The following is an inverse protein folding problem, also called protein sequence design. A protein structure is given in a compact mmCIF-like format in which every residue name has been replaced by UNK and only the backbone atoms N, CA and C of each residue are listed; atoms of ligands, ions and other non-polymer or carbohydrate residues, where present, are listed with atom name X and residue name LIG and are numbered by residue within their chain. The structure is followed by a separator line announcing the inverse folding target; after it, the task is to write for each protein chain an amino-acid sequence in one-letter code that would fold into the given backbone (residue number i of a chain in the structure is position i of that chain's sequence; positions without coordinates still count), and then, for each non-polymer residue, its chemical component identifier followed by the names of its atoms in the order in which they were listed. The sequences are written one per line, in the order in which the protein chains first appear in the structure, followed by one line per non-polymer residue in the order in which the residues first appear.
data_IF_797855490057
#
_entry.id   IF_797855490057
#
_cell.length_a   1.000
_cell.length_b   1.000
_cell.length_c   1.000
_cell.angle_alpha   90.00
_cell.angle_beta   90.00
_cell.angle_gamma   90.00
#
_symmetry.space_group_name_H-M   'P 1'
#
loop_
_entity.id
_entity.type
_entity.pdbx_description
1 polymer ?
#
# COMPACT_ATOMS: atom_id res chain seq x y z
N UNK A 1 -9.32 19.91 12.48
CA UNK A 1 -9.85 19.63 11.08
C UNK A 1 -9.99 18.07 10.64
N UNK A 2 -10.89 17.79 11.49
CA UNK A 2 -11.85 16.58 11.03
C UNK A 2 -11.32 15.17 10.65
N UNK A 3 -11.13 14.89 11.69
CA UNK A 3 -10.48 13.14 11.78
C UNK A 3 -11.99 12.08 11.11
N UNK A 4 -12.51 12.60 10.69
CA UNK A 4 -13.55 12.20 9.35
C UNK A 4 -12.99 11.81 8.45
N UNK A 5 -12.57 12.14 7.56
CA UNK A 5 -11.96 11.83 6.33
C UNK A 5 -10.71 10.62 5.90
N UNK A 6 -10.06 10.10 7.35
CA UNK A 6 -8.98 9.14 7.05
C UNK A 6 -9.97 7.65 7.05
N UNK A 7 -10.79 7.33 6.68
CA UNK A 7 -11.32 5.70 6.54
C UNK A 7 -10.81 5.25 5.59
N UNK A 8 -9.84 4.39 6.00
CA UNK A 8 -8.90 3.70 5.03
C UNK A 8 -9.83 2.32 5.34
N UNK A 9 -10.44 1.80 4.24
CA UNK A 9 -11.23 0.09 4.55
C UNK A 9 -9.92 -0.88 4.61
N UNK A 10 -10.44 -1.62 5.53
CA UNK A 10 -9.63 -2.54 6.06
C UNK A 10 -9.35 -3.50 4.88
N UNK A 11 -9.89 -3.74 3.65
CA UNK A 11 -9.87 -4.90 3.04
C UNK A 11 -9.25 -3.99 1.55
N UNK A 12 -8.69 -3.04 1.76
CA UNK A 12 -7.72 -2.62 0.88
C UNK A 12 -6.26 -2.45 1.19
N UNK A 13 -6.14 -2.06 2.59
CA UNK A 13 -5.13 -2.27 3.74
C UNK A 13 -4.28 -3.74 3.51
N UNK A 14 -4.96 -5.25 4.14
CA UNK A 14 -4.82 -6.15 3.61
C UNK A 14 -4.18 -6.63 2.33
N UNK A 15 -5.07 -5.53 0.96
CA UNK A 15 -4.22 -5.75 -0.33
C UNK A 15 -3.08 -5.42 -0.31
N UNK A 16 -3.17 -3.89 -0.31
CA UNK A 16 -1.88 -3.18 -0.71
C UNK A 16 -0.68 -3.22 0.09
N UNK A 17 -0.81 -3.17 1.86
CA UNK A 17 0.16 -3.32 2.03
C UNK A 17 1.43 -4.81 2.01
N UNK A 18 0.74 -5.58 1.98
CA UNK A 18 1.27 -7.00 1.97
C UNK A 18 1.46 -6.97 0.99
N UNK A 19 0.94 -6.62 -0.76
CA UNK A 19 1.62 -6.55 -1.54
C UNK A 19 3.06 -5.85 -1.88
N UNK A 20 3.13 -4.86 -0.95
CA UNK A 20 3.83 -3.62 -1.53
C UNK A 20 5.41 -4.10 -0.48
N UNK A 21 4.83 -5.12 0.61
CA UNK A 21 5.97 -5.94 1.54
C UNK A 21 6.57 -6.77 0.49
N UNK A 22 5.77 -7.54 -0.44
CA UNK A 22 6.27 -8.64 -1.38
C UNK A 22 7.18 -8.21 -2.43
N UNK A 23 6.72 -7.15 -2.57
CA UNK A 23 7.70 -6.22 -3.86
C UNK A 23 9.04 -5.85 -3.12
N UNK A 24 8.91 -5.21 -1.75
CA UNK A 24 10.36 -4.99 -1.15
C UNK A 24 11.29 -6.03 -0.70
N UNK A 25 10.57 -7.20 -0.45
CA UNK A 25 11.10 -8.52 -0.13
C UNK A 25 12.23 -9.29 -1.12
N UNK A 26 11.56 -8.73 -2.46
CA UNK A 26 12.05 -9.34 -3.76
C UNK A 26 13.06 -7.93 -4.04
N UNK A 27 13.33 -6.83 -3.86
CA UNK A 27 14.19 -6.16 -4.07
C UNK A 27 13.56 -5.14 -5.58
N UNK A 28 12.49 -5.41 -5.47
CA UNK A 28 11.68 -5.09 -6.84
C UNK A 28 11.45 -3.22 -6.33
N UNK A 29 11.24 -2.39 -7.54
CA UNK A 29 10.81 -0.95 -7.29
C UNK A 29 9.37 -0.95 -7.90
N UNK A 30 8.27 -1.45 -7.64
CA UNK A 30 6.63 -1.30 -8.80
C UNK A 30 6.72 0.02 -9.30
N UNK A 31 5.92 0.31 -10.24
CA UNK A 31 5.23 1.70 -10.36
C UNK A 31 3.96 1.60 -10.27
N UNK A 32 3.46 2.54 -9.96
CA UNK A 32 1.93 2.81 -9.28
C UNK A 32 0.72 1.84 -10.07
N UNK A 33 1.15 1.73 -11.22
CA UNK A 33 -0.24 0.63 -12.12
C UNK A 33 0.47 -0.75 -11.79
N UNK A 34 1.62 -1.01 -11.48
CA UNK A 34 1.83 -2.42 -10.89
C UNK A 34 1.52 -2.74 -9.49
N UNK A 35 1.48 -1.79 -9.01
CA UNK A 35 0.82 -1.89 -7.38
C UNK A 35 -0.86 -2.09 -7.52
N UNK A 36 -1.29 -1.43 -8.38
CA UNK A 36 -2.78 -1.60 -8.31
C UNK A 36 -3.39 -2.89 -9.01
N UNK A 37 -2.34 -3.60 -10.07
CA UNK A 37 -2.29 -4.48 -10.54
C UNK A 37 -1.95 -5.81 -10.00
N UNK A 38 -1.09 -5.95 -9.04
CA UNK A 38 -0.89 -7.10 -7.99
C UNK A 38 -1.45 -6.52 -6.51
N UNK A 39 -2.10 -5.40 -6.22
CA UNK A 39 -2.92 -5.79 -5.30
C UNK A 39 -4.52 -5.69 -5.54
N UNK A 40 -5.17 -6.03 -6.45
CA UNK A 40 -6.38 -6.09 -7.37
C UNK A 40 -7.74 -5.65 -6.77
N UNK A 41 -6.61 -3.98 -6.38
CA UNK A 41 -7.76 -2.79 -6.28
C UNK A 41 -8.09 -2.35 -7.84
N UNK A 42 -9.05 -1.67 -7.56
CA UNK A 42 -9.54 -1.13 -8.87
C UNK A 42 -8.80 0.34 -8.48
N UNK A 43 -8.55 0.42 -10.16
CA UNK A 43 -7.44 2.01 -10.35
C UNK A 43 -8.14 3.09 -9.76
N UNK A 44 -9.55 3.17 -10.25
CA UNK A 44 -10.33 4.57 -9.94
C UNK A 44 -10.17 4.59 -7.91
N UNK A 45 -10.55 3.22 -7.81
CA UNK A 45 -10.66 3.58 -6.22
C UNK A 45 -8.60 4.04 -5.55
N UNK A 46 -7.70 3.16 -6.04
CA UNK A 46 -6.71 3.71 -5.88
C UNK A 46 -6.00 5.20 -6.21
N UNK A 47 -6.75 5.84 -7.64
CA UNK A 47 -6.14 7.27 -7.51
C UNK A 47 -6.76 8.10 -7.37
N UNK A 48 -8.53 7.55 -6.77
CA UNK A 48 -9.30 8.65 -6.37
C UNK A 48 -9.21 9.13 -4.99
N UNK A 49 -8.06 8.60 -4.47
CA UNK A 49 -7.97 8.98 -2.81
C UNK A 49 -7.16 7.60 -2.13
N UNK A 50 -7.33 6.60 -2.43
CA UNK A 50 -6.80 5.72 -1.31
C UNK A 50 -5.02 5.53 -1.07
N UNK A 51 -4.59 6.06 -2.32
CA UNK A 51 -2.91 6.61 -2.35
C UNK A 51 -2.80 7.70 -1.29
N UNK A 52 -3.65 8.72 -1.65
CA UNK A 52 -3.57 9.71 -0.88
C UNK A 52 -3.99 9.75 0.73
N UNK A 53 -4.36 8.97 1.03
CA UNK A 53 -4.81 8.20 2.45
C UNK A 53 -3.81 7.56 2.94
N UNK A 54 -3.22 6.53 2.28
CA UNK A 54 -1.96 5.88 2.65
C UNK A 54 -0.83 6.69 2.97
N UNK A 55 -0.54 7.63 2.57
CA UNK A 55 0.45 8.44 2.79
C UNK A 55 0.12 9.57 3.60
N UNK A 56 -1.27 10.30 3.80
CA UNK A 56 -1.74 10.58 5.01
C UNK A 56 -1.67 10.15 6.27
N UNK A 57 -1.82 8.35 5.99
CA UNK A 57 -1.95 8.02 7.64
C UNK A 57 -0.36 7.72 7.85
N UNK A 58 0.99 8.12 7.11
CA UNK A 58 1.98 7.53 7.26
C UNK A 58 2.21 6.14 7.10
N UNK A 59 2.04 5.09 6.31
CA UNK A 59 1.62 3.75 6.31
C UNK A 59 2.95 3.98 5.04
N UNK A 60 2.49 4.93 4.03
CA UNK A 60 3.79 4.91 2.57
C UNK A 60 3.77 6.20 2.59
N UNK A 61 5.15 6.16 1.09
CA UNK A 61 5.94 7.49 0.61
C UNK A 61 5.87 7.38 -0.77
N UNK A 62 5.66 8.47 -1.30
CA UNK A 62 5.53 8.51 -3.23
C UNK A 62 6.68 8.87 -3.11
N UNK A 63 7.16 8.35 -3.95
CA UNK A 63 8.98 8.50 -5.02
C UNK A 63 8.92 8.46 -6.20
N UNK A 64 9.89 9.14 -6.77
CA UNK A 64 10.04 8.87 -7.84
C UNK A 64 11.17 7.94 -8.91
N UNK A 65 11.03 6.77 -9.14
CA UNK A 65 11.89 5.69 -9.58
C UNK A 65 12.87 6.48 -10.97
N UNK A 66 11.97 7.21 -12.05
CA UNK A 66 12.99 7.39 -13.41
C UNK A 66 11.76 8.72 -13.35
N UNK A 67 12.06 9.47 -14.15
CA UNK A 67 11.75 10.53 -14.87
C UNK A 67 9.91 11.15 -14.51
N UNK A 68 9.40 10.53 -14.81
CA UNK A 68 8.23 10.84 -14.92
C UNK A 68 7.34 9.21 -13.79
N UNK A 69 7.80 8.56 -13.29
CA UNK A 69 7.20 6.92 -13.32
C UNK A 69 7.37 7.05 -11.91
N UNK A 70 6.28 7.03 -11.07
CA UNK A 70 6.44 7.29 -9.32
C UNK A 70 5.83 5.77 -8.66
N UNK A 71 6.66 5.55 -7.96
CA UNK A 71 6.25 4.10 -7.05
C UNK A 71 5.63 4.91 -5.45
N UNK A 72 5.44 3.65 -4.61
CA UNK A 72 5.23 3.95 -3.48
C UNK A 72 6.38 2.89 -2.63
N UNK A 73 6.53 3.24 -1.48
CA UNK A 73 7.26 2.50 -0.70
C UNK A 73 6.74 2.41 0.93
N UNK A 74 6.73 1.47 1.30
CA UNK A 74 6.38 1.42 2.77
C UNK A 74 7.64 1.84 3.94
N UNK A 75 6.41 3.14 4.89
CA UNK A 75 7.36 3.57 5.88
C UNK A 75 7.57 2.69 6.76
N UNK A 76 8.27 3.06 7.96
CA UNK A 76 8.70 2.05 8.65
C UNK A 76 7.30 1.48 9.49
N UNK A 77 6.35 2.53 9.77
CA UNK A 77 4.95 1.95 10.49
C UNK A 77 3.99 1.07 9.43
N UNK A 78 4.40 1.65 7.99
CA UNK A 78 3.50 1.16 7.21
C UNK A 78 4.36 -0.56 6.85
N UNK A 79 5.53 -0.67 6.78
CA UNK A 79 5.92 -2.18 7.14
C UNK A 79 5.56 -3.49 8.17
N UNK A 80 5.41 -2.47 9.59
CA UNK A 80 5.58 -3.21 10.87
C UNK A 80 3.80 -3.72 10.98
N UNK A 81 3.36 -2.51 10.11
CA UNK A 81 1.70 -3.22 10.14
C UNK A 81 1.80 -4.40 8.47
N UNK A 82 2.17 -4.23 7.65
CA UNK A 82 2.24 -5.07 6.57
C UNK A 82 2.32 -6.70 6.92
N UNK A 83 3.83 -6.57 7.95
CA UNK A 83 4.21 -7.58 8.49
C UNK A 83 3.05 -8.15 9.35
N UNK A 84 3.02 -7.21 10.04
CA UNK A 84 1.48 -7.78 10.98
C UNK A 84 0.39 -8.54 10.32
N UNK A 85 0.23 -7.77 8.93
CA UNK A 85 -1.11 -8.45 8.39
C UNK A 85 -1.03 -9.63 7.31
N UNK A 86 0.46 -9.60 6.99
CA UNK A 86 0.92 -11.38 6.42
C UNK A 86 0.92 -12.01 7.36
N UNK A 87 1.72 -12.22 8.97
CA UNK A 87 1.32 -13.14 10.00
C UNK A 87 -0.24 -13.49 10.37
N UNK A 88 -1.13 -12.36 10.19
CA UNK A 88 -2.34 -12.32 10.39
C UNK A 88 -3.19 -13.75 9.17
N UNK A 89 -2.94 -13.58 7.99
CA UNK A 89 -3.16 -13.67 6.75
C UNK A 89 -2.99 -15.25 6.88
N UNK A 90 -1.60 -15.77 7.59
CA UNK A 90 -1.06 -16.68 7.57
C UNK A 90 -1.66 -17.57 8.43
N UNK A 91 -2.32 -16.95 9.96
CA UNK A 91 -3.57 -17.70 10.57
C UNK A 91 -4.86 -17.62 10.66
N UNK A 92 -5.25 -16.46 9.48
CA UNK A 92 -6.71 -16.78 8.97
C UNK A 92 -6.89 -17.85 7.63
N UNK A 93 -5.87 -18.40 6.97
CA UNK A 93 -5.89 -19.56 5.87
C UNK A 93 -4.88 -19.68 5.00
N UNK A 94 -4.09 -20.69 5.47
CA UNK A 94 -3.60 -21.91 4.27
C UNK A 94 -4.97 -22.62 3.88
#
# INVERSE_FOLDING_TARGET
MDDETLRLQFGHLIRILPTLLEFEKKGYEPSLAEIVKASGVSEKTFFMGLKDRLIRAGLVKEETLSYRVKTLKLTEKGRRLAECLEKCRDVLGS
#
